data_IF_100808446410
#
_entry.id   IF_100808446410
#
_cell.length_a   1.000
_cell.length_b   1.000
_cell.length_c   1.000
_cell.angle_alpha   90.00
_cell.angle_beta   90.00
_cell.angle_gamma   90.00
#
_symmetry.space_group_name_H-M   'P 1'
#
loop_
_entity.id
_entity.type
_entity.pdbx_description
1 polymer ?
#
# COMPACT_ATOMS: atom_id res chain seq x y z
N UNK A 1 6.39 -10.96 -29.45
CA UNK A 1 5.52 -11.16 -28.38
C UNK A 1 6.52 -10.61 -27.15
N UNK A 2 6.09 -9.18 -27.08
CA UNK A 2 6.27 -8.77 -25.49
C UNK A 2 5.28 -8.57 -24.86
N UNK A 3 5.18 -9.24 -23.92
CA UNK A 3 4.10 -9.29 -22.63
C UNK A 3 4.70 -8.45 -22.21
N UNK A 4 4.19 -7.30 -21.51
CA UNK A 4 4.28 -6.16 -20.79
C UNK A 4 3.66 -6.60 -18.96
N UNK A 5 4.92 -7.64 -18.60
CA UNK A 5 4.15 -8.34 -17.15
C UNK A 5 3.81 -6.77 -16.32
N UNK A 6 2.66 -6.36 -16.58
CA UNK A 6 2.73 -5.13 -15.30
C UNK A 6 2.50 -5.72 -14.17
N UNK A 7 3.61 -4.84 -13.34
CA UNK A 7 3.87 -6.15 -11.79
C UNK A 7 2.99 -5.51 -10.95
N UNK A 8 2.05 -5.92 -10.62
CA UNK A 8 0.69 -5.96 -10.06
C UNK A 8 1.04 -5.47 -8.04
N UNK A 9 1.11 -4.44 -7.55
CA UNK A 9 1.27 -3.81 -6.49
C UNK A 9 0.14 -4.52 -5.66
N UNK A 10 0.18 -5.44 -5.13
CA UNK A 10 -1.16 -6.00 -4.18
C UNK A 10 -1.13 -5.39 -3.14
N UNK A 11 -2.05 -4.54 -2.57
CA UNK A 11 -2.01 -3.47 -1.19
C UNK A 11 -3.08 -3.63 -0.88
N UNK A 12 -3.40 -4.41 0.80
CA UNK A 12 -3.94 -4.56 2.00
C UNK A 12 -4.56 -3.04 1.53
N UNK A 13 -6.12 -3.17 0.98
CA UNK A 13 -7.42 -2.02 1.11
C UNK A 13 -7.07 -1.48 2.38
N UNK A 14 -7.13 0.09 2.48
CA UNK A 14 -7.12 0.59 3.36
C UNK A 14 -8.12 1.41 3.42
N UNK A 15 -9.02 1.17 3.47
CA UNK A 15 -10.61 1.62 2.95
C UNK A 15 -10.75 2.42 4.25
N UNK A 16 -10.36 3.92 4.46
CA UNK A 16 -10.74 4.88 4.69
C UNK A 16 -12.23 5.32 4.73
N UNK A 17 -13.37 4.65 5.57
CA UNK A 17 -14.48 5.27 5.65
C UNK A 17 -14.00 6.81 5.75
N UNK A 18 -14.12 7.28 5.00
CA UNK A 18 -14.89 9.10 5.41
C UNK A 18 -16.03 8.94 5.02
N UNK A 19 -16.54 8.63 6.27
CA UNK A 19 -18.25 8.83 6.62
C UNK A 19 -18.93 10.45 6.76
N UNK A 20 -19.06 10.73 5.26
CA UNK A 20 -19.24 11.64 4.58
C UNK A 20 -20.94 11.11 4.60
N UNK A 21 -21.83 10.80 5.58
CA UNK A 21 -22.66 10.79 6.01
C UNK A 21 -23.89 11.82 5.19
N UNK A 22 -23.37 11.81 3.46
CA UNK A 22 -24.56 12.45 2.75
C UNK A 22 -25.62 11.70 2.55
N UNK A 23 -26.86 12.44 2.71
CA UNK A 23 -28.00 12.15 3.01
C UNK A 23 -28.88 11.01 1.66
N UNK A 24 -28.23 11.00 0.57
CA UNK A 24 -28.36 10.31 -0.60
C UNK A 24 -27.89 8.92 -1.31
N UNK A 25 -28.77 7.66 -0.63
CA UNK A 25 -29.19 6.82 -1.76
C UNK A 25 -29.14 5.29 -0.78
N UNK A 26 -30.31 4.79 -1.05
CA UNK A 26 -31.09 3.50 -0.80
C UNK A 26 -31.54 3.79 1.01
N UNK A 27 -32.77 2.99 0.48
CA UNK A 27 -34.05 4.08 1.37
C UNK A 27 -34.17 2.67 2.49
N UNK A 28 -34.01 1.25 2.16
CA UNK A 28 -34.79 -0.31 2.74
C UNK A 28 -33.53 -0.80 3.51
N UNK A 29 -32.41 -0.62 3.46
CA UNK A 29 -31.04 -1.60 4.40
C UNK A 29 -30.91 -0.51 4.82
N UNK A 30 -31.20 0.72 5.48
CA UNK A 30 -30.03 1.13 6.62
C UNK A 30 -30.32 0.43 8.04
N UNK A 31 -29.32 -0.34 8.00
CA UNK A 31 -29.02 -0.65 9.74
C UNK A 31 -29.33 -0.08 10.43
N UNK A 32 -30.84 -0.23 11.80
CA UNK A 32 -31.04 0.58 12.41
C UNK A 32 -30.14 1.03 14.04
N UNK A 33 -29.27 1.85 13.86
CA UNK A 33 -28.18 2.41 14.39
C UNK A 33 -28.39 3.09 15.45
N UNK A 34 -28.01 2.61 16.64
CA UNK A 34 -28.80 3.91 17.85
C UNK A 34 -27.85 4.98 18.17
N UNK A 35 -28.33 6.24 18.37
CA UNK A 35 -27.12 7.22 18.35
C UNK A 35 -26.25 7.14 19.38
N UNK A 36 -26.04 6.08 20.38
CA UNK A 36 -24.62 5.62 21.46
C UNK A 36 -23.86 5.19 20.19
N UNK A 37 -24.38 4.15 19.68
CA UNK A 37 -23.52 3.35 18.42
C UNK A 37 -22.73 4.61 17.56
N UNK A 38 -23.50 5.32 16.60
CA UNK A 38 -23.45 6.07 16.03
C UNK A 38 -21.99 6.93 16.46
N UNK A 39 -22.08 7.56 18.24
CA UNK A 39 -21.02 8.73 18.62
C UNK A 39 -19.79 7.25 18.25
N UNK A 40 -20.40 6.00 19.31
CA UNK A 40 -18.83 5.34 18.98
C UNK A 40 -18.47 5.04 17.94
N UNK A 41 -18.81 4.56 16.72
CA UNK A 41 -18.39 4.44 15.17
C UNK A 41 -18.04 5.96 14.26
N UNK A 42 -18.64 7.11 15.09
CA UNK A 42 -17.63 8.44 15.13
C UNK A 42 -16.03 8.10 15.75
N UNK A 43 -16.29 8.26 16.81
CA UNK A 43 -14.93 8.06 17.59
C UNK A 43 -13.92 7.44 17.05
N UNK A 44 -14.36 5.91 17.06
CA UNK A 44 -13.57 5.05 16.17
C UNK A 44 -13.21 5.69 14.76
N UNK A 45 -13.81 5.77 13.89
CA UNK A 45 -13.54 6.28 12.58
C UNK A 45 -12.23 7.67 12.83
N UNK A 46 -12.73 8.55 13.63
CA UNK A 46 -11.61 9.19 14.11
C UNK A 46 -10.80 9.02 14.53
N UNK A 47 -10.17 7.89 15.61
CA UNK A 47 -9.40 7.11 15.68
C UNK A 47 -8.31 6.06 14.94
N UNK A 48 -9.23 5.68 14.02
CA UNK A 48 -8.27 4.65 12.99
C UNK A 48 -7.98 5.89 11.71
N UNK A 49 -8.48 6.84 11.60
CA UNK A 49 -8.30 8.05 10.44
C UNK A 49 -6.77 8.55 11.13
N UNK A 50 -6.40 9.41 12.57
CA UNK A 50 -5.05 9.60 12.66
C UNK A 50 -4.55 8.44 13.30
N UNK A 51 -4.31 7.12 13.43
CA UNK A 51 -3.80 5.84 13.72
C UNK A 51 -3.00 5.62 11.87
N UNK A 52 -4.11 5.89 11.41
CA UNK A 52 -3.74 5.51 9.81
C UNK A 52 -3.15 6.26 9.05
N UNK A 53 -3.07 7.88 9.15
CA UNK A 53 -2.71 8.77 9.05
C UNK A 53 -0.78 8.75 9.26
N UNK A 54 -0.97 8.73 10.87
CA UNK A 54 0.41 8.45 11.23
C UNK A 54 1.40 7.53 10.41
N UNK A 55 1.14 6.67 10.51
CA UNK A 55 1.77 5.01 9.95
C UNK A 55 1.92 5.03 8.38
N UNK A 56 1.26 6.10 7.39
CA UNK A 56 0.91 6.41 6.15
C UNK A 56 2.45 7.03 6.23
N UNK A 57 2.21 8.40 7.26
CA UNK A 57 3.41 9.10 7.22
C UNK A 57 4.68 8.77 7.42
N UNK A 58 4.51 7.71 8.34
CA UNK A 58 5.85 7.09 8.43
C UNK A 58 6.62 6.13 7.55
N UNK A 59 5.57 5.57 6.97
CA UNK A 59 5.35 4.61 5.49
C UNK A 59 6.13 5.28 4.56
N UNK A 60 5.70 6.90 4.51
CA UNK A 60 5.92 7.48 3.02
C UNK A 60 7.66 8.10 3.38
N UNK A 61 7.66 8.15 5.03
CA UNK A 61 9.06 8.77 5.37
C UNK A 61 10.33 7.62 5.10
N UNK A 62 9.67 6.76 5.35
CA UNK A 62 11.11 5.54 5.67
C UNK A 62 10.79 4.93 3.70
N UNK A 63 10.06 4.96 2.86
CA UNK A 63 10.36 4.38 1.57
C UNK A 63 11.23 5.97 0.63
N UNK A 64 11.26 7.18 1.46
CA UNK A 64 12.23 7.98 0.82
C UNK A 64 13.05 7.91 1.57
N UNK A 65 13.42 7.71 2.78
CA UNK A 65 15.11 7.18 3.16
C UNK A 65 15.17 6.30 2.59
N UNK A 66 14.58 5.21 2.57
CA UNK A 66 14.91 4.47 1.47
C UNK A 66 15.33 4.30 -0.17
N UNK A 67 14.78 5.31 -0.67
CA UNK A 67 14.91 5.48 -2.08
C UNK A 67 16.03 6.86 -2.05
N UNK A 68 16.50 7.34 -0.66
CA UNK A 68 17.83 8.33 -0.44
C UNK A 68 19.31 7.39 -0.52
N UNK A 69 18.79 6.40 0.36
CA UNK A 69 19.83 5.21 0.53
C UNK A 69 20.19 4.65 -1.09
N UNK A 70 19.20 4.74 -2.20
CA UNK A 70 19.29 3.61 -3.26
C UNK A 70 19.96 4.96 -4.13
N UNK A 71 19.95 6.15 -4.26
CA UNK A 71 20.33 6.97 -4.89
C UNK A 71 21.82 7.57 -5.22
N UNK A 72 22.54 6.77 -4.37
CA UNK A 72 24.28 6.65 -4.41
C UNK A 72 24.82 5.64 -5.10
N UNK A 73 25.71 5.61 -5.62
CA UNK A 73 26.46 4.45 -6.38
C UNK A 73 26.97 3.39 -5.05
N UNK A 74 27.87 3.96 -4.52
CA UNK A 74 27.87 3.25 -3.32
C UNK A 74 26.81 3.08 -2.16
N UNK A 75 26.39 1.87 -2.04
CA UNK A 75 25.43 1.55 -1.47
C UNK A 75 25.61 1.43 0.06
N UNK A 76 25.26 2.27 1.10
CA UNK A 76 25.11 2.21 2.33
C UNK A 76 23.99 1.41 2.81
N UNK A 77 24.63 0.06 3.47
CA UNK A 77 23.99 -0.96 3.44
C UNK A 77 23.52 -0.81 5.43
N UNK A 78 24.31 -0.22 6.14
CA UNK A 78 23.29 0.74 7.39
C UNK A 78 22.14 1.22 6.76
N UNK A 79 22.38 2.26 6.07
CA UNK A 79 21.36 3.17 5.88
C UNK A 79 20.15 2.19 5.40
N UNK A 80 20.51 1.45 4.25
CA UNK A 80 19.63 0.40 3.90
C UNK A 80 18.86 -0.37 4.43
N UNK A 81 19.24 -0.98 5.87
CA UNK A 81 18.88 -2.17 6.53
C UNK A 81 17.90 -1.00 7.78
N UNK A 82 18.27 -0.44 7.65
CA UNK A 82 17.37 0.84 8.95
C UNK A 82 15.92 1.10 8.15
N UNK A 83 16.30 1.67 6.96
CA UNK A 83 14.94 2.08 6.19
C UNK A 83 14.34 1.02 5.89
N UNK A 84 14.51 0.14 5.45
CA UNK A 84 13.76 -1.39 5.47
C UNK A 84 13.48 -1.53 6.50
N UNK A 85 13.72 -1.83 7.68
CA UNK A 85 13.13 -1.94 9.12
C UNK A 85 12.26 -0.93 9.66
N UNK A 86 11.77 -0.02 8.96
CA UNK A 86 10.66 1.61 9.47
C UNK A 86 9.81 0.85 8.15
N UNK A 87 9.97 0.47 6.73
CA UNK A 87 9.08 0.42 6.38
C UNK A 87 8.18 -0.74 6.72
N UNK A 88 9.26 -1.85 6.88
CA UNK A 88 8.88 -2.83 7.75
C UNK A 88 7.62 -3.07 8.76
N UNK A 89 8.33 -1.96 9.87
CA UNK A 89 7.57 -1.79 11.35
C UNK A 89 6.12 -1.23 10.68
N UNK A 90 6.17 -0.43 9.61
CA UNK A 90 5.01 0.71 9.48
C UNK A 90 4.05 -0.02 8.87
N UNK A 91 4.06 -1.13 7.72
CA UNK A 91 3.36 -2.03 6.87
C UNK A 91 2.56 -2.72 8.19
N UNK A 92 3.38 -3.59 9.05
CA UNK A 92 2.90 -4.66 9.68
C UNK A 92 2.01 -3.39 10.84
N UNK A 93 2.49 -2.13 11.27
CA UNK A 93 1.79 -1.81 11.99
C UNK A 93 0.19 -1.31 11.42
N UNK A 94 0.04 -0.53 9.98
CA UNK A 94 -1.34 -0.43 9.13
C UNK A 94 -1.72 -1.91 9.08
N UNK A 95 -1.59 -3.06 8.82
CA UNK A 95 -2.42 -4.34 9.05
C UNK A 95 -2.82 -4.49 10.18
N UNK A 96 -2.32 -4.42 11.57
CA UNK A 96 -1.99 -4.07 12.92
C UNK A 96 -3.60 -3.35 13.33
N UNK A 97 -3.97 -2.07 12.80
CA UNK A 97 -4.46 -0.82 12.81
C UNK A 97 -5.97 -1.78 12.28
N UNK A 98 -5.53 -2.34 11.19
CA UNK A 98 -7.05 -2.46 10.57
C UNK A 98 -7.19 -3.81 10.97
N UNK A 99 -7.24 -4.79 11.56
CA UNK A 99 -7.41 -5.65 12.71
C UNK A 99 -8.13 -5.29 14.05
N UNK A 100 -7.35 -4.18 14.61
CA UNK A 100 -8.05 -3.43 15.81
C UNK A 100 -9.04 -2.67 15.91
N UNK A 101 -9.48 -1.97 14.72
CA UNK A 101 -10.62 -1.00 13.81
C UNK A 101 -11.37 -2.84 13.69
N UNK A 102 -11.26 -3.90 12.69
CA UNK A 102 -12.02 -5.19 12.52
C UNK A 102 -12.80 -5.46 14.02
N UNK A 103 -11.88 -5.82 15.00
CA UNK A 103 -12.42 -5.84 16.02
C UNK A 103 -13.34 -4.74 16.97
N UNK A 104 -13.01 -3.74 16.81
CA UNK A 104 -13.54 -2.79 17.50
C UNK A 104 -15.30 -2.63 16.91
N UNK A 105 -15.47 -2.03 15.11
CA UNK A 105 -16.23 -2.50 14.92
C UNK A 105 -17.55 -3.41 15.04
N UNK A 106 -17.29 -5.02 15.28
CA UNK A 106 -17.82 -6.20 15.84
C UNK A 106 -17.82 -5.79 17.45
N UNK A 107 -17.56 -4.88 18.11
CA UNK A 107 -17.90 -4.57 19.52
C UNK A 107 -18.85 -3.75 20.10
N UNK A 108 -18.98 -2.57 18.63
CA UNK A 108 -20.18 -2.02 18.56
C UNK A 108 -21.62 -2.62 18.08
N UNK A 109 -21.20 -2.76 16.72
CA UNK A 109 -22.68 -3.52 15.77
C UNK A 109 -22.71 -4.67 16.38
N UNK A 110 -23.93 -5.13 16.34
CA UNK A 110 -24.64 -6.74 16.20
C UNK A 110 -24.11 -7.61 14.75
N UNK A 111 -24.30 -8.56 14.77
CA UNK A 111 -24.32 -9.13 13.95
C UNK A 111 -24.91 -9.08 12.53
N UNK A 112 -26.63 -8.57 12.36
CA UNK A 112 -27.02 -7.92 12.01
C UNK A 112 -27.03 -6.24 10.54
N UNK A 113 -26.53 -5.59 11.86
CA UNK A 113 -26.04 -4.23 11.54
C UNK A 113 -24.54 -4.53 10.83
N UNK A 114 -23.91 -5.48 11.64
CA UNK A 114 -22.44 -5.70 10.88
C UNK A 114 -22.46 -5.92 9.48
N UNK A 115 -23.72 -7.11 8.84
CA UNK A 115 -23.73 -7.78 8.14
C UNK A 115 -24.50 -6.75 6.96
N UNK A 116 -25.59 -6.03 7.38
CA UNK A 116 -25.74 -4.81 6.98
C UNK A 116 -24.70 -3.56 5.91
N UNK A 117 -24.00 -3.50 7.26
CA UNK A 117 -22.82 -2.48 7.11
C UNK A 117 -21.92 -2.86 6.06
N UNK A 118 -21.05 -4.21 6.31
CA UNK A 118 -20.17 -4.70 5.07
C UNK A 118 -21.19 -4.67 3.45
N UNK A 119 -22.64 -4.94 3.43
CA UNK A 119 -23.09 -4.97 2.25
C UNK A 119 -23.09 -3.57 1.42
N UNK A 120 -23.39 -2.70 2.62
CA UNK A 120 -22.95 -1.40 2.29
C UNK A 120 -21.91 -0.84 1.69
N UNK A 121 -21.01 -0.94 2.25
CA UNK A 121 -19.19 -0.94 1.85
C UNK A 121 -19.23 -1.52 0.50
N UNK A 122 -19.43 -3.08 0.41
CA UNK A 122 -19.11 -3.70 -0.90
C UNK A 122 -19.56 -3.06 -2.12
N UNK A 123 -21.05 -2.30 -1.76
CA UNK A 123 -21.78 -1.79 -2.87
C UNK A 123 -20.90 -0.62 -2.95
N UNK A 124 -20.49 0.36 -2.20
CA UNK A 124 -19.87 1.69 -1.78
C UNK A 124 -18.42 1.24 -3.20
N UNK A 125 -18.16 0.01 -2.62
CA UNK A 125 -16.57 0.09 -3.43
C UNK A 125 -16.70 -0.69 -4.58
N UNK A 126 -18.14 -1.47 -5.17
CA UNK A 126 -18.18 -1.32 -6.49
C UNK A 126 -18.26 0.20 -7.19
N UNK A 127 -18.77 1.32 -6.69
CA UNK A 127 -18.13 2.46 -7.65
C UNK A 127 -16.67 3.07 -7.79
N UNK A 128 -16.89 2.85 -8.96
CA UNK A 128 -15.12 3.16 -9.97
C UNK A 128 -15.05 4.40 -9.36
N UNK A 129 -15.31 5.46 -8.67
CA UNK A 129 -15.05 6.69 -7.92
C UNK A 129 -14.96 6.06 -6.60
N UNK A 130 -15.06 5.35 -5.69
CA UNK A 130 -14.29 4.84 -4.44
C UNK A 130 -13.29 4.31 -5.03
N UNK A 131 -12.13 4.95 -4.87
CA UNK A 131 -11.12 4.72 -5.08
C UNK A 131 -10.31 3.94 -3.80
N UNK A 132 -10.20 2.91 -3.93
CA UNK A 132 -9.40 2.04 -2.93
C UNK A 132 -7.74 2.23 -3.36
N UNK A 133 -7.53 3.14 -3.14
CA UNK A 133 -5.98 3.61 -3.84
C UNK A 133 -5.28 3.53 -2.48
N UNK A 134 -4.50 2.58 -2.09
CA UNK A 134 -2.85 2.80 -1.73
C UNK A 134 -2.24 3.78 -2.52
N UNK A 135 -2.19 4.85 -2.08
CA UNK A 135 -1.20 5.78 -2.96
C UNK A 135 -0.87 5.49 -4.25
N UNK A 136 -1.29 5.22 -5.69
CA UNK A 136 -0.63 5.15 -6.74
C UNK A 136 1.13 5.54 -7.05
N UNK A 137 1.57 6.58 -6.70
CA UNK A 137 2.83 6.28 -6.40
C UNK A 137 4.12 5.73 -5.68
N UNK A 138 3.29 4.70 -4.93
CA UNK A 138 3.91 4.00 -3.71
C UNK A 138 4.48 2.72 -5.14
N UNK A 139 3.64 2.57 -5.94
CA UNK A 139 3.84 1.16 -7.18
C UNK A 139 4.60 1.49 -7.73
N UNK A 140 5.12 2.78 -7.93
CA UNK A 140 6.13 3.29 -9.16
C UNK A 140 7.45 3.15 -8.98
N UNK A 141 7.92 3.18 -6.91
CA UNK A 141 9.58 2.51 -6.72
C UNK A 141 9.47 1.47 -6.92
N UNK A 142 8.45 0.24 -7.24
CA UNK A 142 9.07 -0.85 -7.47
C UNK A 142 8.76 -0.84 -9.03
N UNK A 143 8.88 -0.44 -9.73
CA UNK A 143 8.65 -0.63 -10.86
C UNK A 143 10.26 0.04 -11.76
N UNK A 144 11.15 1.14 -11.09
CA UNK A 144 12.12 1.42 -11.34
C UNK A 144 13.12 0.46 -11.14
N UNK A 145 14.18 0.34 -12.23
CA UNK A 145 14.01 0.92 -13.67
C UNK A 145 13.08 0.25 -14.14
N UNK A 146 12.25 1.05 -15.25
CA UNK A 146 11.42 -0.07 -16.24
C UNK A 146 12.30 -0.38 -17.73
N UNK A 147 11.68 -1.10 -18.40
CA UNK A 147 12.94 -1.49 -19.55
C UNK A 147 13.23 -0.24 -20.36
N UNK A 148 12.11 0.77 -20.63
CA UNK A 148 12.36 1.97 -21.43
C UNK A 148 13.72 3.05 -20.57
N UNK A 149 14.05 3.11 -19.43
CA UNK A 149 14.55 3.51 -18.79
C UNK A 149 16.12 2.65 -18.76
N UNK A 150 16.08 1.46 -18.96
CA UNK A 150 17.43 1.23 -19.36
C UNK A 150 17.66 0.90 -20.75
N UNK A 151 16.55 1.38 -21.75
CA UNK A 151 16.78 1.67 -23.00
C UNK A 151 17.88 2.70 -23.18
N UNK A 152 17.59 3.88 -22.51
CA UNK A 152 18.19 5.36 -22.37
C UNK A 152 19.50 4.82 -21.82
N UNK A 153 19.79 4.37 -21.28
CA UNK A 153 21.41 3.96 -20.72
C UNK A 153 22.18 3.79 -21.80
N UNK A 154 22.44 3.29 -22.92
CA UNK A 154 23.01 2.78 -23.79
C UNK A 154 23.57 1.45 -23.36
N UNK A 155 22.94 0.64 -22.71
CA UNK A 155 23.69 -0.34 -21.87
C UNK A 155 23.71 -1.49 -23.14
N UNK A 156 24.85 -2.62 -22.81
CA UNK A 156 25.05 -3.82 -24.06
C UNK A 156 23.79 -4.53 -23.66
N UNK A 157 24.00 -5.22 -24.72
CA UNK A 157 22.98 -7.28 -24.67
C UNK A 157 23.08 -7.79 -23.34
N UNK A 158 24.21 -7.95 -23.15
CA UNK A 158 25.06 -8.63 -22.26
C UNK A 158 24.24 -7.57 -20.99
N UNK A 159 24.79 -6.89 -20.25
CA UNK A 159 24.14 -6.34 -19.43
C UNK A 159 22.82 -6.22 -19.14
N UNK A 160 22.07 -6.19 -20.67
CA UNK A 160 20.57 -6.11 -20.54
C UNK A 160 20.35 -7.81 -19.84
N UNK A 161 20.56 -8.75 -20.31
CA UNK A 161 20.45 -9.71 -20.36
C UNK A 161 20.25 -9.74 -18.61
N UNK A 162 21.87 -9.39 -18.22
CA UNK A 162 21.80 -9.50 -16.53
C UNK A 162 21.29 -8.85 -16.06
N UNK A 163 20.52 -7.87 -16.50
CA UNK A 163 19.13 -7.10 -15.85
C UNK A 163 18.03 -7.67 -15.73
N UNK A 164 17.76 -8.38 -16.92
CA UNK A 164 16.35 -9.27 -17.25
C UNK A 164 16.27 -10.54 -16.29
N UNK A 165 17.44 -10.68 -16.51
CA UNK A 165 17.62 -12.74 -16.42
C UNK A 165 16.93 -13.16 -15.04
N UNK A 166 16.48 -12.13 -13.77
CA UNK A 166 15.98 -12.35 -12.46
C UNK A 166 14.94 -11.84 -12.29
N UNK A 167 14.71 -12.00 -10.80
CA UNK A 167 13.15 -11.12 -10.24
C UNK A 167 11.83 -11.40 -10.07
N UNK A 168 11.40 -12.44 -11.20
CA UNK A 168 10.03 -12.86 -11.00
C UNK A 168 9.48 -13.72 -10.23
N UNK A 169 9.37 -12.91 -9.27
CA UNK A 169 8.70 -13.10 -7.56
C UNK A 169 7.32 -13.78 -7.80
N UNK A 170 6.46 -14.31 -9.35
CA UNK A 170 5.15 -15.16 -9.18
C UNK A 170 4.74 -15.33 -8.39
N UNK A 171 5.46 -16.33 -7.44
CA UNK A 171 4.50 -17.50 -6.57
C UNK A 171 5.00 -16.24 -5.15
N UNK A 172 5.53 -15.63 -4.87
CA UNK A 172 5.50 -14.51 -4.00
C UNK A 172 4.24 -13.72 -3.93
N UNK A 173 4.41 -13.25 -5.18
CA UNK A 173 3.51 -11.77 -5.26
C UNK A 173 1.85 -12.95 -5.11
N UNK A 174 1.39 -14.29 -5.82
CA UNK A 174 0.35 -15.07 -6.08
C UNK A 174 -0.03 -15.22 -4.73
N UNK A 175 1.14 -15.86 -3.93
CA UNK A 175 1.14 -16.06 -2.07
C UNK A 175 0.24 -14.80 -1.18
N UNK A 176 0.91 -13.69 -2.13
CA UNK A 176 0.34 -12.21 -0.83
C UNK A 176 -1.03 -12.13 -1.46
N UNK A 177 -1.27 -12.17 -2.85
CA UNK A 177 -2.91 -12.44 -3.04
C UNK A 177 -3.28 -12.74 -2.22
N UNK A 178 -3.17 -14.38 -1.91
CA UNK A 178 -4.04 -15.33 -1.88
C UNK A 178 -4.29 -14.94 -0.24
N UNK A 179 -3.25 -14.63 0.73
CA UNK A 179 -3.19 -14.77 1.61
C UNK A 179 -4.52 -13.64 2.23
N UNK A 180 -4.03 -11.98 1.09
CA UNK A 180 -4.84 -11.09 2.01
C UNK A 180 -6.07 -11.05 1.54
N UNK A 181 -6.91 -12.02 0.07
CA UNK A 181 -8.01 -12.36 -0.43
C UNK A 181 -8.81 -13.61 1.04
N UNK A 182 -7.69 -14.29 1.47
CA UNK A 182 -7.91 -15.00 2.64
C UNK A 182 -8.21 -13.75 3.89
N UNK A 183 -7.65 -12.87 4.23
CA UNK A 183 -7.89 -12.23 5.72
C UNK A 183 -9.56 -11.29 5.00
N UNK A 184 -9.38 -10.46 3.93
CA UNK A 184 -10.61 -9.90 3.98
C UNK A 184 -11.56 -10.78 3.86
N UNK A 185 -11.62 -12.07 3.52
CA UNK A 185 -12.87 -12.87 3.64
C UNK A 185 -13.13 -13.25 4.77
N UNK A 186 -11.71 -13.10 5.71
CA UNK A 186 -12.54 -13.30 7.57
C UNK A 186 -12.90 -12.24 7.89
N UNK A 187 -12.44 -10.95 7.36
CA UNK A 187 -12.64 -9.46 7.74
C UNK A 187 -14.40 -9.80 7.61
N UNK A 188 -15.01 -10.41 6.33
CA UNK A 188 -16.67 -10.27 6.40
C UNK A 188 -17.46 -11.14 6.89
N UNK A 189 -16.90 -11.54 8.10
CA UNK A 189 -17.68 -12.68 8.71
C UNK A 189 -17.61 -12.30 10.42
N UNK A 190 -18.96 -12.36 10.90
CA UNK A 190 -19.25 -11.72 11.86
C UNK A 190 -18.12 -12.35 13.32
N UNK A 191 -18.08 -13.47 13.39
CA UNK A 191 -17.76 -14.18 14.20
C UNK A 191 -15.95 -14.27 13.97
N UNK A 192 -15.24 -13.06 14.43
CA UNK A 192 -13.93 -13.10 13.38
C UNK A 192 -12.92 -13.76 14.41
N UNK A 193 -12.21 -14.73 13.89
CA UNK A 193 -11.14 -15.65 14.45
C UNK A 193 -10.28 -14.76 14.38
N UNK A 194 -9.63 -13.98 15.23
CA UNK A 194 -8.40 -13.15 15.74
C UNK A 194 -7.48 -13.43 15.23
N UNK A 195 -7.17 -15.08 15.91
CA UNK A 195 -6.21 -15.82 15.76
C UNK A 195 -5.69 -15.84 14.78
N UNK A 196 -6.30 -16.61 13.25
CA UNK A 196 -6.68 -16.53 12.06
C UNK A 196 -6.25 -15.25 11.20
N UNK A 197 -6.87 -14.12 11.89
CA UNK A 197 -6.36 -12.82 11.25
C UNK A 197 -5.24 -12.54 11.53
N UNK A 198 -4.60 -12.80 12.97
CA UNK A 198 -2.74 -12.42 12.97
C UNK A 198 -2.10 -13.19 12.48
N UNK A 199 -2.18 -14.90 12.25
CA UNK A 199 -1.28 -15.44 11.62
C UNK A 199 -1.68 -15.20 10.26
N UNK A 200 -2.66 -14.79 9.00
CA UNK A 200 -2.44 -14.18 7.85
C UNK A 200 -1.75 -12.54 8.08
N UNK A 201 -1.92 -12.26 8.69
CA UNK A 201 -0.53 -10.99 9.10
C UNK A 201 0.34 -11.66 8.96
N UNK A 202 1.08 -11.85 9.91
CA UNK A 202 2.07 -12.41 9.82
C UNK A 202 2.77 -13.20 8.63
N UNK A 203 2.05 -13.61 7.74
CA UNK A 203 1.91 -14.43 6.63
C UNK A 203 2.59 -13.53 5.54
N UNK A 204 1.27 -12.12 5.18
CA UNK A 204 1.50 -11.07 4.18
C UNK A 204 2.73 -10.10 4.89
N UNK A 205 2.84 -9.99 6.05
CA UNK A 205 4.25 -9.26 6.36
C UNK A 205 5.56 -9.75 6.01
N UNK A 206 5.45 -10.74 6.49
CA UNK A 206 6.93 -11.86 6.02
C UNK A 206 6.84 -11.68 4.31
N UNK A 207 5.97 -11.94 3.45
CA UNK A 207 6.01 -11.73 2.15
C UNK A 207 6.70 -10.94 1.61
N UNK A 208 5.91 -9.39 2.07
CA UNK A 208 6.57 -8.15 2.16
C UNK A 208 7.79 -8.02 2.66
N UNK A 209 8.36 -7.99 3.57
CA UNK A 209 9.79 -7.85 4.22
C UNK A 209 10.74 -9.05 2.61
N UNK A 210 10.38 -9.69 2.33
CA UNK A 210 11.32 -10.59 1.35
C UNK A 210 10.98 -10.11 0.01
N UNK A 211 10.26 -9.39 -0.41
CA UNK A 211 9.95 -8.33 -1.35
C UNK A 211 10.75 -7.15 -1.35
N UNK A 212 11.08 -6.96 -0.29
CA UNK A 212 11.64 -5.47 0.69
C UNK A 212 13.43 -5.77 -0.20
N UNK A 213 13.62 -7.47 0.61
CA UNK A 213 15.00 -7.39 0.50
C UNK A 213 15.42 -7.97 -0.38
N UNK A 214 14.26 -8.73 -1.72
CA UNK A 214 14.59 -8.52 -2.86
C UNK A 214 14.98 -7.46 -3.81
N UNK A 215 14.19 -6.55 -3.79
CA UNK A 215 14.41 -5.38 -4.14
C UNK A 215 15.97 -4.60 -3.46
N UNK A 216 16.30 -4.63 -2.37
CA UNK A 216 17.88 -4.67 -2.31
C UNK A 216 18.55 -4.98 -3.17
N UNK A 217 18.40 -6.49 -3.01
CA UNK A 217 19.16 -7.32 -3.91
C UNK A 217 19.69 -6.76 -5.31
N UNK A 218 17.75 -6.47 -5.57
CA UNK A 218 18.63 -5.93 -7.40
C UNK A 218 19.09 -4.60 -7.46
N UNK A 219 18.92 -3.88 -6.21
CA UNK A 219 19.50 -2.51 -6.26
C UNK A 219 21.11 -2.58 -6.11
N UNK A 220 22.04 -3.50 -5.36
CA UNK A 220 23.01 -3.94 -5.78
C UNK A 220 23.29 -4.16 -7.45
N UNK A 221 22.46 -5.56 -7.56
CA UNK A 221 23.01 -6.37 -8.85
C UNK A 221 22.98 -4.91 -10.03
N UNK A 222 21.76 -3.65 -9.91
CA UNK A 222 22.06 -2.42 -10.65
C UNK A 222 23.24 -1.92 -10.73
N UNK A 223 23.83 -1.71 -9.49
CA UNK A 223 25.60 -1.17 -9.62
C UNK A 223 26.05 -1.73 -10.37
N UNK A 224 26.22 -3.14 -9.81
CA UNK A 224 27.30 -4.09 -10.22
C UNK A 224 27.13 -4.26 -11.77
N UNK A 225 26.23 -4.13 -12.69
CA UNK A 225 25.94 -4.17 -13.95
C UNK A 225 26.46 -3.27 -14.17
N UNK A 226 25.75 -1.88 -13.86
CA UNK A 226 25.74 -0.41 -14.60
C UNK A 226 27.35 0.67 -14.20
N UNK A 227 27.96 1.11 -14.72
CA UNK A 227 29.06 1.93 -14.78
C UNK A 227 28.31 3.04 -14.19
N UNK A 228 29.12 3.74 -12.87
CA UNK A 228 29.04 4.91 -12.18
C UNK A 228 27.87 6.17 -13.26
N UNK A 229 28.70 6.20 -14.23
CA UNK A 229 27.77 7.18 -15.05
C UNK A 229 26.38 6.84 -15.91
N UNK A 230 26.38 5.58 -16.08
CA UNK A 230 25.13 5.08 -16.73
C UNK A 230 24.22 4.75 -15.53
N UNK A 231 24.18 4.82 -14.00
CA UNK A 231 23.69 4.95 -12.63
C UNK A 231 23.67 6.22 -12.86
N UNK A 232 23.72 6.93 -12.73
CA UNK A 232 24.17 8.36 -12.69
C UNK A 232 22.69 8.94 -14.03
N UNK A 233 22.76 8.42 -14.75
CA UNK A 233 22.08 9.32 -15.86
C UNK A 233 20.30 8.20 -15.74
N UNK A 234 20.55 7.01 -14.54
CA UNK A 234 19.35 6.70 -14.37
C UNK A 234 18.77 6.70 -13.28
N UNK A 235 19.72 7.79 -12.66
CA UNK A 235 19.01 8.23 -11.51
C UNK A 235 18.71 9.56 -11.88
N UNK A 236 19.02 10.41 -12.69
CA UNK A 236 18.41 11.41 -13.50
C UNK A 236 17.21 10.99 -13.88
N UNK A 237 16.74 10.13 -14.71
CA UNK A 237 15.61 9.50 -15.29
C UNK A 237 14.97 9.33 -14.28
N UNK A 238 14.99 8.45 -13.17
CA UNK A 238 14.48 8.30 -11.97
C UNK A 238 13.54 9.89 -11.25
N UNK A 239 14.67 10.12 -11.28
CA UNK A 239 14.10 12.02 -10.66
C UNK A 239 13.52 12.75 -11.31
N UNK A 240 13.70 12.48 -13.01
CA UNK A 240 12.60 13.46 -13.42
C UNK A 240 11.13 12.90 -13.85
N UNK A 241 11.04 11.62 -13.55
CA UNK A 241 9.66 10.88 -12.95
C UNK A 241 8.99 11.20 -12.20
N UNK A 242 9.87 11.16 -11.05
CA UNK A 242 9.01 11.96 -9.91
C UNK A 242 9.01 13.22 -10.05
N UNK A 243 9.82 14.02 -10.55
CA UNK A 243 9.40 15.69 -11.03
C UNK A 243 8.54 15.63 -11.72
N UNK A 244 8.46 14.63 -12.47
CA UNK A 244 6.80 15.39 -13.62
C UNK A 244 5.18 14.58 -13.00
N UNK A 245 5.58 14.28 -12.52
CA UNK A 245 3.95 14.09 -11.25
C UNK A 245 3.94 15.36 -10.51
N UNK A 246 4.38 16.16 -10.66
CA UNK A 246 4.44 17.20 -9.71
C UNK A 246 4.29 16.88 -8.07
N UNK A 247 4.30 17.94 -7.05
CA UNK A 247 4.00 18.03 -6.10
C UNK A 247 2.60 18.21 -5.73
N UNK A 248 1.69 17.11 -4.69
CA UNK A 248 0.63 16.59 -4.41
C UNK A 248 -0.11 18.28 -3.65
N UNK A 249 -1.19 18.71 -4.53
CA UNK A 249 -1.54 19.94 -3.48
C UNK A 249 -2.01 19.35 -2.54
N UNK A 250 -1.39 19.63 -1.20
CA UNK A 250 -1.71 18.57 0.09
C UNK A 250 -3.05 19.22 0.42
N UNK A 251 -3.76 20.16 0.11
CA UNK A 251 -4.96 21.15 0.65
C UNK A 251 -6.18 21.41 0.09
N UNK A 252 -6.08 21.23 -1.17
CA UNK A 252 -7.17 21.32 -1.41
C UNK A 252 -8.90 20.70 -1.16
N UNK A 253 -8.57 19.85 -0.01
CA UNK A 253 -9.96 19.17 0.09
C UNK A 253 -10.31 19.98 1.92
N UNK A 254 -9.94 21.10 2.19
CA UNK A 254 -10.46 21.51 3.61
C UNK A 254 -11.02 22.85 3.42
N UNK A 255 -11.50 23.26 2.45
CA UNK A 255 -12.27 24.61 2.01
C UNK A 255 -13.74 24.74 1.87
N UNK A 256 -13.68 23.49 0.76
CA UNK A 256 -15.25 23.23 0.59
C UNK A 256 -16.10 22.69 1.23
N UNK A 257 -16.24 22.56 2.02
CA UNK A 257 -17.12 21.73 3.08
C UNK A 257 -17.21 22.39 3.99
N UNK A 258 -16.99 23.61 4.63
CA UNK A 258 -17.31 24.89 5.51
C UNK A 258 -18.12 25.79 5.11
N UNK A 259 -18.61 25.62 3.87
CA UNK A 259 -19.38 27.24 3.36
C UNK A 259 -20.77 26.81 3.19
N UNK A 260 -21.26 25.25 3.53
CA UNK A 260 -23.22 25.36 3.81
C UNK A 260 -23.64 24.46 5.10
#
# INVERSE_FOLDING_TARGET
>A
MRSSLRWIGIWVLAATVSFSLGAACLADDKPDISESQKDQLKALAANTRDRTGRERDALRRARMDLLKAYSTYDIDDHRVKSASDKVSAAQLSLLNVHLDNEVALRGILTDDQFKAFRHMMKMRMRDPQVHLLAPPEEALLERLPDGKMLDSLGISAEQRKRLDTTWRNANVIEGLKTSTKQLLDLYSTYDLDSAAARKLIDSIHRKQVYLLDLQSQRQKEIRHVLTEDQFKTLQQEITKRIADRGPRRDGQRRDDDRKH
#
